data_IF_027446881556
#
_entry.id   IF_027446881556
#
_cell.length_a   1.000
_cell.length_b   1.000
_cell.length_c   1.000
_cell.angle_alpha   90.00
_cell.angle_beta   90.00
_cell.angle_gamma   90.00
#
_symmetry.space_group_name_H-M   'P 1'
#
loop_
_entity.id
_entity.type
_entity.pdbx_description
1 polymer ?
#
# COMPACT_ATOMS: atom_id res chain seq x y z
N UNK A 1 -16.02 13.15 -8.16
CA UNK A 1 -14.96 13.65 -7.53
C UNK A 1 -15.26 12.72 -6.65
N UNK A 2 -13.92 11.33 -5.88
CA UNK A 2 -14.04 11.10 -4.87
C UNK A 2 -13.61 11.79 -3.58
N UNK A 3 -15.05 12.28 -3.01
CA UNK A 3 -14.34 12.36 -1.33
C UNK A 3 -13.50 11.46 -0.75
N UNK A 4 -12.16 11.61 -0.71
CA UNK A 4 -11.42 11.02 0.32
C UNK A 4 -11.87 11.67 1.72
N UNK A 5 -12.03 10.94 2.44
CA UNK A 5 -11.75 10.66 4.14
C UNK A 5 -10.62 11.66 4.86
N UNK A 6 -10.60 13.09 4.73
CA UNK A 6 -9.54 13.23 5.56
C UNK A 6 -8.80 14.99 4.54
N UNK A 7 -8.41 15.55 5.18
CA UNK A 7 -7.48 16.32 4.84
C UNK A 7 -5.67 16.18 5.12
N UNK A 8 -5.50 15.56 4.28
CA UNK A 8 -3.78 15.12 3.96
C UNK A 8 -2.63 15.72 3.85
N UNK A 9 -2.87 16.96 3.70
CA UNK A 9 -2.13 17.98 3.18
C UNK A 9 -1.82 18.87 4.49
N UNK A 10 -2.65 18.84 5.73
CA UNK A 10 -2.46 18.85 7.11
C UNK A 10 -1.87 18.20 7.38
N UNK A 11 -1.37 16.82 7.42
CA UNK A 11 -0.92 16.05 8.10
C UNK A 11 0.37 15.66 7.70
N UNK A 12 1.02 16.00 6.34
CA UNK A 12 2.15 15.78 5.68
C UNK A 12 3.20 16.21 6.27
N UNK A 13 3.33 17.45 7.11
CA UNK A 13 4.11 18.04 7.71
C UNK A 13 4.61 16.62 9.14
N UNK A 14 3.74 16.33 9.72
CA UNK A 14 3.65 15.72 11.17
C UNK A 14 3.48 14.45 10.93
N UNK A 15 3.46 13.81 9.44
CA UNK A 15 3.12 12.16 9.45
C UNK A 15 3.82 11.75 10.24
N UNK A 16 5.06 11.22 10.47
CA UNK A 16 6.29 10.28 11.09
C UNK A 16 5.42 10.89 12.20
N UNK A 17 5.06 11.84 12.93
CA UNK A 17 5.17 11.79 14.27
C UNK A 17 3.71 11.24 14.80
N UNK A 18 3.03 11.51 14.14
CA UNK A 18 0.98 11.11 14.57
C UNK A 18 1.62 9.79 13.92
N UNK A 19 1.87 9.21 13.37
CA UNK A 19 2.52 7.65 13.20
C UNK A 19 2.95 6.98 14.34
N UNK A 20 4.05 7.43 14.28
CA UNK A 20 4.59 6.81 15.23
C UNK A 20 4.22 7.09 16.78
N UNK A 21 3.15 8.40 16.94
CA UNK A 21 2.33 8.46 18.40
C UNK A 21 1.00 7.03 18.17
N UNK A 22 0.97 7.32 17.41
CA UNK A 22 -0.43 5.68 16.94
C UNK A 22 0.55 5.05 17.41
N UNK A 23 1.53 4.47 17.03
CA UNK A 23 2.09 2.74 17.52
C UNK A 23 2.44 2.92 18.35
N UNK A 24 2.72 3.98 19.35
CA UNK A 24 3.37 4.00 20.66
C UNK A 24 4.91 2.93 20.24
N UNK A 25 5.02 2.17 21.48
CA UNK A 25 5.70 0.53 21.35
C UNK A 25 6.06 0.55 20.33
N UNK A 26 5.71 0.07 19.07
CA UNK A 26 5.56 -0.68 17.94
C UNK A 26 6.57 0.38 16.76
N UNK A 27 6.30 1.93 17.24
CA UNK A 27 6.46 2.72 16.80
C UNK A 27 8.00 3.06 16.45
N UNK A 28 8.95 2.84 16.94
CA UNK A 28 10.38 3.80 16.77
C UNK A 28 11.10 3.16 15.53
N UNK A 29 10.54 2.47 14.62
CA UNK A 29 10.53 1.72 13.50
C UNK A 29 9.71 1.71 12.10
N UNK A 30 9.67 3.24 11.78
CA UNK A 30 8.08 3.23 11.27
C UNK A 30 8.47 2.78 9.34
N UNK A 31 9.90 3.13 9.29
CA UNK A 31 10.24 2.52 8.55
C UNK A 31 10.61 0.90 8.31
N UNK A 32 10.54 0.44 9.40
CA UNK A 32 10.28 -0.64 9.48
C UNK A 32 9.20 -1.95 8.64
N UNK A 33 7.85 -0.84 9.04
CA UNK A 33 6.43 -1.34 8.12
C UNK A 33 6.49 -1.24 6.38
N UNK A 34 7.37 0.11 6.05
CA UNK A 34 7.15 0.10 4.71
C UNK A 34 8.07 -0.82 4.13
N UNK A 35 9.16 -1.56 4.40
CA UNK A 35 10.55 -2.04 4.18
C UNK A 35 9.67 -3.72 4.05
N UNK A 36 8.98 -3.86 5.27
CA UNK A 36 8.59 -5.32 5.51
C UNK A 36 7.04 -5.35 4.29
N UNK A 37 6.83 -4.51 3.31
CA UNK A 37 5.67 -4.43 2.23
C UNK A 37 6.64 -4.75 1.19
N UNK A 38 7.51 -4.16 1.19
CA UNK A 38 8.36 -4.16 -0.28
C UNK A 38 8.73 -5.33 -0.41
N UNK A 39 9.37 -5.98 0.71
CA UNK A 39 10.25 -7.48 1.06
C UNK A 39 9.17 -8.61 0.53
N UNK A 40 7.91 -8.18 0.98
CA UNK A 40 6.62 -9.24 0.32
C UNK A 40 6.61 -8.80 -1.29
N UNK A 41 6.25 -8.11 -1.52
CA UNK A 41 6.03 -7.25 -2.95
C UNK A 41 7.12 -8.14 -3.76
N UNK A 42 8.30 -7.71 -3.64
CA UNK A 42 9.76 -8.45 -4.52
C UNK A 42 9.60 -9.44 -4.48
N UNK A 43 9.43 -10.54 -3.16
CA UNK A 43 9.13 -11.77 -3.37
C UNK A 43 8.04 -12.68 -3.91
N UNK A 44 6.82 -11.49 -4.28
CA UNK A 44 5.37 -12.19 -5.16
C UNK A 44 5.42 -11.85 -6.80
N UNK A 45 6.82 -10.69 -7.04
CA UNK A 45 7.17 -10.63 -8.27
C UNK A 45 7.97 -10.63 -9.13
N UNK A 46 8.52 -11.49 -8.34
CA UNK A 46 10.21 -12.24 -8.69
C UNK A 46 11.14 -10.84 -9.49
N UNK A 47 12.43 -11.45 -9.95
CA UNK A 47 13.50 -10.49 -10.39
C UNK A 47 12.70 -10.05 -11.79
N UNK A 48 12.56 -8.95 -12.05
CA UNK A 48 11.85 -8.50 -13.10
C UNK A 48 13.17 -6.86 -13.46
N UNK A 49 13.63 -7.28 -14.27
CA UNK A 49 14.70 -5.81 -15.02
C UNK A 49 13.81 -4.80 -15.54
N UNK A 50 13.72 -3.82 -15.45
CA UNK A 50 13.67 -2.30 -15.40
C UNK A 50 12.33 -2.29 -15.70
N UNK A 51 11.34 -2.51 -14.24
CA UNK A 51 9.91 -2.46 -13.72
C UNK A 51 9.59 -1.11 -14.38
N UNK A 52 8.18 -0.76 -14.35
CA UNK A 52 7.95 0.10 -14.31
C UNK A 52 6.76 0.12 -13.60
N UNK A 53 7.29 1.20 -12.05
CA UNK A 53 6.04 0.54 -10.73
C UNK A 53 5.42 2.00 -10.42
N UNK A 54 4.03 1.98 -10.29
CA UNK A 54 3.00 3.26 -9.67
C UNK A 54 2.91 2.89 -8.24
N UNK A 55 3.56 3.46 -7.03
CA UNK A 55 2.89 3.39 -5.78
C UNK A 55 1.36 4.47 -5.84
N UNK A 56 0.60 3.88 -5.29
CA UNK A 56 -0.81 4.81 -5.98
C UNK A 56 -1.08 5.04 -4.34
N UNK A 57 -1.23 6.40 -3.83
CA UNK A 57 -1.46 6.94 -2.78
C UNK A 57 -0.22 7.23 -2.30
N UNK A 58 0.93 7.19 -3.04
CA UNK A 58 2.16 7.40 -1.91
C UNK A 58 2.58 8.11 -0.32
N UNK A 59 1.85 8.93 -0.60
CA UNK A 59 1.83 9.71 0.48
C UNK A 59 3.20 10.65 0.77
N UNK A 60 4.03 10.31 2.21
CA UNK A 60 5.19 10.96 2.05
C UNK A 60 6.16 10.06 1.57
N UNK A 61 6.00 8.81 0.56
CA UNK A 61 7.15 8.32 -0.19
C UNK A 61 7.85 7.02 1.08
N UNK A 62 7.13 6.72 2.08
CA UNK A 62 7.69 5.62 2.70
C UNK A 62 8.29 4.66 2.17
N UNK A 63 7.24 4.29 1.30
CA UNK A 63 7.42 3.16 0.38
C UNK A 63 8.30 3.36 -0.63
N UNK A 64 8.39 4.00 -1.69
CA UNK A 64 9.03 4.73 -2.78
C UNK A 64 10.57 4.43 -2.21
N UNK A 65 10.95 4.53 -0.82
CA UNK A 65 12.60 4.67 -0.34
C UNK A 65 13.13 3.24 -0.28
N UNK A 66 12.17 2.07 0.07
CA UNK A 66 12.33 0.75 -0.44
C UNK A 66 12.31 0.03 -1.99
N UNK A 67 11.09 0.66 -2.97
CA UNK A 67 11.30 0.50 -3.85
C UNK A 67 12.66 0.25 -4.44
N UNK A 68 13.09 1.43 -4.22
CA UNK A 68 14.68 1.63 -4.89
C UNK A 68 15.64 0.74 -4.19
N UNK A 69 15.65 0.36 -3.43
CA UNK A 69 16.53 -1.03 -2.61
C UNK A 69 15.77 -2.05 -3.11
N UNK A 70 15.20 -2.35 -3.39
CA UNK A 70 14.77 -3.68 -3.72
C UNK A 70 14.84 -3.83 -5.56
N UNK A 71 14.28 -2.57 -6.62
CA UNK A 71 14.46 -2.49 -7.83
C UNK A 71 15.26 -1.41 -7.84
N UNK A 72 16.35 -1.22 -7.87
CA UNK A 72 17.59 -0.71 -8.51
C UNK A 72 17.37 -0.06 -9.55
N UNK A 73 17.02 -0.76 -10.84
CA UNK A 73 16.65 -0.42 -12.23
C UNK A 73 14.98 -0.20 -12.42
N UNK A 74 13.83 -0.28 -11.83
CA UNK A 74 12.48 0.39 -11.61
C UNK A 74 12.84 2.05 -12.12
N UNK A 75 11.71 2.26 -13.23
CA UNK A 75 11.22 3.65 -13.16
C UNK A 75 9.83 3.24 -12.27
N UNK A 76 9.75 4.30 -11.08
CA UNK A 76 9.20 4.56 -10.12
C UNK A 76 8.50 5.75 -10.12
N UNK A 77 7.16 5.58 -10.16
CA UNK A 77 6.51 6.77 -10.51
C UNK A 77 5.34 6.70 -8.95
N UNK A 78 5.22 8.00 -8.24
CA UNK A 78 3.92 7.99 -7.37
C UNK A 78 3.19 8.87 -7.56
N UNK A 79 2.18 9.06 -7.01
CA UNK A 79 0.50 9.88 -7.27
C UNK A 79 0.04 9.39 -5.40
N UNK A 80 -0.47 10.99 -5.27
CA UNK A 80 -1.23 10.97 -4.26
C UNK A 80 -2.27 12.11 -3.97
N UNK A 81 -3.47 12.74 -3.78
CA UNK A 81 -4.28 13.45 -3.82
C UNK A 81 -3.17 14.90 -2.70
N UNK A 82 -2.77 14.70 -2.11
CA UNK A 82 -2.22 15.54 -0.56
C UNK A 82 -0.68 15.79 -1.96
N UNK A 83 -0.58 17.38 -2.55
CA UNK A 83 0.30 17.89 -3.23
C UNK A 83 1.47 18.01 -2.32
N UNK A 84 1.23 18.17 -0.78
CA UNK A 84 2.46 18.77 0.13
C UNK A 84 2.97 16.78 0.58
N UNK A 85 2.08 15.97 0.38
CA UNK A 85 2.59 14.77 0.34
C UNK A 85 3.36 14.40 -0.73
N UNK A 86 3.44 14.79 -1.98
CA UNK A 86 3.94 14.90 -3.02
C UNK A 86 5.53 15.28 -3.19
N UNK A 87 5.40 16.40 -3.01
CA UNK A 87 6.11 17.35 -2.41
C UNK A 87 7.46 16.58 -1.79
N UNK A 88 6.71 16.30 -0.67
CA UNK A 88 7.71 15.60 0.86
C UNK A 88 8.32 14.64 0.15
N UNK A 89 7.62 13.70 -0.66
CA UNK A 89 7.94 12.16 -1.20
C UNK A 89 9.14 12.39 -2.30
N UNK A 90 8.90 13.63 -3.12
CA UNK A 90 10.25 13.59 -4.23
C UNK A 90 11.38 14.46 -3.51
N UNK A 91 11.03 15.34 -2.63
CA UNK A 91 12.25 15.45 -1.99
C UNK A 91 13.09 14.29 -1.30
N UNK A 92 12.48 13.66 -0.44
CA UNK A 92 12.99 12.37 -0.07
C UNK A 92 13.58 10.95 -1.32
N UNK A 93 13.29 11.16 -2.48
CA UNK A 93 13.21 10.19 -3.61
C UNK A 93 13.48 11.27 -4.83
N UNK A 94 14.62 11.97 -4.98
CA UNK A 94 14.78 12.58 -6.19
C UNK A 94 14.33 11.88 -7.65
N UNK A 95 14.52 10.67 -7.48
CA UNK A 95 14.28 9.63 -8.64
C UNK A 95 13.18 9.23 -9.20
N UNK A 96 12.40 9.45 -8.41
CA UNK A 96 10.48 8.98 -8.30
C UNK A 96 10.16 9.77 -9.42
N UNK A 97 9.31 9.62 -10.53
CA UNK A 97 8.09 10.63 -11.27
C UNK A 97 7.31 11.12 -10.05
N UNK A 98 7.00 12.10 -9.68
CA UNK A 98 5.63 12.58 -9.66
C UNK A 98 4.39 12.73 -10.12
N UNK A 99 3.03 12.27 -10.52
CA UNK A 99 2.37 12.54 -11.56
C UNK A 99 1.26 12.50 -10.87
N UNK A 100 0.07 13.61 -11.73
CA UNK A 100 -1.16 14.02 -10.85
C UNK A 100 -1.81 12.84 -11.25
N UNK A 101 -3.08 12.34 -10.71
CA UNK A 101 -4.03 11.66 -10.44
C UNK A 101 -4.08 11.35 -12.36
N UNK A 102 -5.24 12.43 -12.74
CA UNK A 102 -5.43 13.10 -14.12
C UNK A 102 -4.58 12.46 -15.19
N UNK A 103 -2.95 12.58 -15.01
CA UNK A 103 -1.80 12.58 -15.90
C UNK A 103 -0.92 10.79 -15.80
N UNK A 104 -1.46 10.08 -15.08
CA UNK A 104 -1.64 8.65 -14.80
C UNK A 104 -1.20 7.74 -16.23
N UNK A 105 -0.03 7.53 -16.88
CA UNK A 105 -0.46 7.12 -18.66
C UNK A 105 -0.91 5.82 -18.36
N UNK A 106 -1.75 5.04 -18.67
CA UNK A 106 -2.79 3.86 -19.45
C UNK A 106 -1.59 3.26 -20.04
N UNK A 107 -1.63 1.76 -19.63
CA UNK A 107 -1.32 0.46 -20.08
C UNK A 107 -0.23 0.81 -20.26
N UNK A 108 0.62 1.15 -18.95
CA UNK A 108 2.21 1.67 -18.78
C UNK A 108 3.19 0.79 -17.51
N UNK A 109 2.49 0.38 -16.63
CA UNK A 109 2.84 -0.25 -15.27
C UNK A 109 2.82 -1.34 -15.57
N UNK A 110 3.85 -2.27 -15.26
CA UNK A 110 4.01 -3.50 -14.79
C UNK A 110 3.71 -4.43 -13.22
N UNK A 111 3.61 -2.87 -12.62
CA UNK A 111 3.24 -3.47 -11.10
C UNK A 111 2.44 -1.79 -10.54
N UNK A 112 1.49 -2.01 -10.28
CA UNK A 112 0.70 -0.63 -8.95
C UNK A 112 0.87 -1.44 -7.75
N UNK A 113 1.36 -0.80 -6.96
CA UNK A 113 1.23 -0.94 -5.22
C UNK A 113 0.40 0.06 -4.90
N UNK A 114 -0.66 -0.51 -3.97
CA UNK A 114 -1.32 0.55 -2.95
C UNK A 114 -1.22 0.08 -1.43
N UNK A 115 -0.90 1.34 -0.65
CA UNK A 115 -0.56 1.14 0.50
C UNK A 115 -1.51 1.39 1.17
N UNK A 116 -2.32 1.58 2.33
CA UNK A 116 -3.52 1.93 3.24
C UNK A 116 -3.88 3.06 2.68
N UNK A 117 -4.37 2.84 1.16
CA UNK A 117 -5.44 3.53 0.45
C UNK A 117 -6.84 3.06 0.65
N UNK A 118 -7.23 2.15 0.34
CA UNK A 118 -8.27 1.44 0.16
C UNK A 118 -9.38 1.89 1.28
N UNK A 119 -9.37 2.12 2.69
CA UNK A 119 -10.00 2.58 3.64
C UNK A 119 -10.37 3.76 3.53
N UNK A 120 -9.89 4.59 3.04
CA UNK A 120 -10.03 5.96 2.91
C UNK A 120 -10.66 6.47 2.20
N UNK A 121 -11.08 5.36 1.07
CA UNK A 121 -11.98 5.14 -0.37
C UNK A 121 -13.67 4.86 0.45
N UNK A 122 -14.28 5.31 0.16
CA UNK A 122 -15.90 5.33 0.11
C UNK A 122 -16.28 4.06 0.07
N UNK A 123 -17.22 3.18 0.15
CA UNK A 123 -17.44 1.60 -0.31
C UNK A 123 -17.72 1.70 -1.71
N UNK A 124 -18.89 2.60 -1.95
CA UNK A 124 -19.25 2.91 -3.24
C UNK A 124 -18.60 3.18 -4.29
N UNK A 125 -17.06 3.75 -3.96
CA UNK A 125 -16.37 4.52 -5.28
C UNK A 125 -15.22 3.63 -5.37
N UNK A 126 -15.30 2.00 -4.46
CA UNK A 126 -14.04 1.17 -4.65
C UNK A 126 -13.98 0.45 -5.58
N UNK A 127 -15.17 0.30 -6.59
CA UNK A 127 -14.65 -0.47 -7.60
C UNK A 127 -14.69 0.37 -8.81
N UNK A 128 -15.01 1.54 -8.97
CA UNK A 128 -14.10 2.65 -10.08
C UNK A 128 -13.53 2.71 -9.63
N UNK A 129 -12.70 2.74 -8.56
CA UNK A 129 -11.19 2.96 -8.33
C UNK A 129 -10.47 1.86 -8.88
N UNK A 130 -10.59 0.84 -8.60
CA UNK A 130 -10.01 -0.79 -8.71
C UNK A 130 -10.21 -0.67 -10.38
N UNK A 131 -11.40 -0.48 -10.93
CA UNK A 131 -11.41 -0.33 -12.26
C UNK A 131 -10.70 0.31 -12.94
N UNK A 132 -10.20 1.69 -12.68
CA UNK A 132 -9.44 2.98 -12.78
C UNK A 132 -7.96 2.46 -12.54
N UNK A 133 -7.24 1.70 -12.10
CA UNK A 133 -6.21 1.08 -11.44
C UNK A 133 -5.90 0.37 -12.22
N UNK A 134 -6.41 -0.76 -12.54
CA UNK A 134 -6.39 -1.71 -13.80
C UNK A 134 -6.16 -1.47 -14.89
N UNK A 135 -6.64 -0.01 -15.52
CA UNK A 135 -6.35 0.63 -16.84
C UNK A 135 -5.16 1.30 -16.81
N UNK A 136 -4.15 1.41 -15.94
CA UNK A 136 -2.63 1.96 -15.94
C UNK A 136 -2.07 0.74 -16.23
N UNK A 137 -2.45 -0.49 -15.62
CA UNK A 137 -1.12 -1.54 -15.88
C UNK A 137 -1.57 -2.29 -17.17
N UNK A 138 -0.16 -2.52 -17.64
CA UNK A 138 -0.30 -3.43 -18.75
C UNK A 138 -0.76 -4.72 -19.13
N UNK A 139 -1.13 -5.39 -19.70
CA UNK A 139 -1.76 -6.92 -20.11
C UNK A 139 -0.91 -7.89 -18.81
N UNK A 140 -1.28 -8.67 -18.12
CA UNK A 140 -0.71 -9.24 -17.58
C UNK A 140 0.35 -8.12 -16.42
N UNK A 141 0.42 -7.16 -16.07
CA UNK A 141 0.66 -6.36 -15.11
C UNK A 141 0.10 -6.98 -13.82
N UNK A 142 0.72 -6.76 -12.46
CA UNK A 142 0.73 -6.96 -11.13
C UNK A 142 -0.07 -6.05 -10.69
N UNK A 143 -1.27 -5.90 -9.57
CA UNK A 143 -1.27 -5.04 -8.36
C UNK A 143 -1.09 -5.82 -7.15
N UNK A 144 -0.60 -5.19 -5.66
CA UNK A 144 -0.31 -5.47 -4.69
C UNK A 144 -0.91 -4.40 -4.13
N UNK A 145 -1.78 -5.17 -3.18
CA UNK A 145 -2.18 -4.47 -2.22
C UNK A 145 -2.15 -4.28 -0.80
N UNK A 146 -1.98 -3.47 -0.30
CA UNK A 146 -1.79 -3.93 1.47
C UNK A 146 -2.68 -3.39 2.43
N UNK A 147 -3.64 -3.85 3.06
CA UNK A 147 -4.22 -2.89 4.30
C UNK A 147 -4.31 -3.48 5.69
N UNK A 148 -4.63 -2.75 6.58
CA UNK A 148 -5.16 -3.01 8.02
C UNK A 148 -6.15 -3.58 7.97
N UNK A 149 -5.38 -4.86 9.03
CA UNK A 149 -6.55 -5.96 9.61
C UNK A 149 -7.15 -5.76 10.68
N UNK A 150 -8.93 -5.73 9.61
CA UNK A 150 -9.68 -5.19 10.91
C UNK A 150 -9.70 -6.68 12.17
N UNK A 151 -9.13 -7.63 11.74
CA UNK A 151 -9.75 -8.87 13.15
C UNK A 151 -8.77 -8.76 14.05
N UNK A 152 -7.49 -8.12 13.38
CA UNK A 152 -6.20 -7.42 14.53
C UNK A 152 -6.67 -6.55 16.02
N UNK A 153 -6.80 -6.83 17.43
CA UNK A 153 -7.14 -5.81 18.03
C UNK A 153 -6.07 -5.16 18.42
N UNK A 154 -4.95 -5.26 18.53
CA UNK A 154 -4.04 -3.92 18.30
C UNK A 154 -3.81 -3.23 16.74
N UNK A 155 -3.83 -3.50 15.96
CA UNK A 155 -4.21 -2.77 15.01
C UNK A 155 -5.36 -1.61 14.95
N UNK A 156 -6.78 -2.43 14.95
CA UNK A 156 -7.74 -1.56 15.75
C UNK A 156 -7.47 -0.57 16.54
N UNK A 157 -6.80 -0.91 17.53
CA UNK A 157 -6.28 0.11 18.43
C UNK A 157 -5.76 0.87 17.99
N UNK A 158 -4.72 0.79 17.08
CA UNK A 158 -3.49 1.87 16.33
C UNK A 158 -4.70 3.18 15.37
N UNK A 159 -5.27 2.20 14.76
CA UNK A 159 -6.17 3.10 14.00
C UNK A 159 -7.01 4.28 14.52
N UNK A 160 -7.31 3.40 15.23
CA UNK A 160 -8.69 4.44 16.37
C UNK A 160 -7.98 5.19 17.12
N UNK A 161 -6.41 5.77 16.98
CA UNK A 161 -5.75 6.71 17.36
C UNK A 161 -4.91 7.30 16.91
N UNK A 162 -5.27 7.40 15.45
CA UNK A 162 -4.18 7.50 13.96
C UNK A 162 -5.45 8.78 13.54
N UNK A 163 -4.76 9.97 13.92
CA UNK A 163 -5.53 11.45 13.25
C UNK A 163 -6.06 11.24 11.37
N UNK A 164 -4.89 11.08 11.33
CA UNK A 164 -5.07 10.84 9.61
C UNK A 164 -6.45 9.90 9.39
N UNK A 165 -6.60 8.31 10.09
CA UNK A 165 -7.70 7.14 10.05
C UNK A 165 -8.80 7.37 10.36
N UNK A 166 -9.16 8.94 11.14
CA UNK A 166 -10.68 9.38 11.73
C UNK A 166 -11.66 8.62 11.18
N UNK A 167 -12.24 8.08 11.26
CA UNK A 167 -13.81 7.47 10.63
C UNK A 167 -13.52 6.79 9.22
N UNK A 168 -12.76 5.89 8.96
CA UNK A 168 -12.22 4.96 7.89
C UNK A 168 -13.03 3.86 8.41
N UNK A 169 -13.47 3.00 7.38
CA UNK A 169 -13.97 1.85 7.27
C UNK A 169 -12.51 0.70 6.81
N UNK A 170 -12.28 0.06 7.89
CA UNK A 170 -11.02 -1.18 7.51
C UNK A 170 -11.88 -1.91 6.58
N UNK A 171 -10.84 -2.32 5.42
CA UNK A 171 -11.77 -3.76 4.33
C UNK A 171 -10.65 -5.01 5.71
N UNK A 172 -12.05 -6.07 5.04
CA UNK A 172 -11.42 -7.29 5.21
C UNK A 172 -10.84 -7.55 3.87
N UNK A 173 -9.67 -9.06 4.39
CA UNK A 173 -9.07 -9.67 2.78
C UNK A 173 -10.08 -10.43 2.22
N UNK A 174 -11.23 -10.77 2.71
CA UNK A 174 -12.24 -11.54 1.82
C UNK A 174 -13.12 -10.26 1.19
N UNK A 175 -13.40 -8.76 2.08
CA UNK A 175 -14.01 -7.75 1.09
C UNK A 175 -13.05 -7.53 -0.10
N UNK A 176 -11.60 -7.42 -0.03
CA UNK A 176 -10.55 -6.86 -1.13
C UNK A 176 -10.55 -7.89 -1.85
N UNK A 177 -10.73 -9.37 -1.68
CA UNK A 177 -10.50 -10.43 -2.70
C UNK A 177 -11.57 -10.00 -3.85
N UNK A 178 -12.99 -10.05 -2.95
CA UNK A 178 -14.55 -9.99 -3.87
C UNK A 178 -14.28 -8.68 -4.66
N UNK A 179 -13.51 -7.48 -4.26
CA UNK A 179 -13.88 -6.75 -4.77
C UNK A 179 -12.81 -6.52 -6.25
N UNK A 180 -11.52 -7.08 -5.88
CA UNK A 180 -10.70 -7.75 -7.30
C UNK A 180 -11.61 -8.66 -7.78
N UNK A 181 -11.97 -9.55 -7.96
CA UNK A 181 -12.45 -10.70 -8.86
C UNK A 181 -13.93 -10.42 -9.00
N UNK A 182 -14.87 -9.19 -8.58
CA UNK A 182 -16.13 -9.04 -8.73
C UNK A 182 -15.60 -7.81 -10.29
N UNK A 183 -14.83 -7.44 -10.52
CA UNK A 183 -14.58 -6.76 -11.61
C UNK A 183 -13.88 -7.90 -12.40
N UNK A 184 -13.97 -8.17 -12.90
CA UNK A 184 -13.44 -9.87 -14.07
C UNK A 184 -11.80 -9.19 -14.94
N UNK A 185 -11.87 -8.04 -14.10
CA UNK A 185 -10.42 -7.52 -14.61
C UNK A 185 -9.07 -8.25 -14.10
N UNK A 186 -9.72 -9.21 -12.97
CA UNK A 186 -8.20 -9.59 -12.80
C UNK A 186 -8.21 -10.91 -12.40
N UNK A 187 -7.63 -11.46 -12.44
CA UNK A 187 -7.09 -12.88 -12.61
C UNK A 187 -6.28 -13.35 -11.17
N UNK A 188 -5.63 -14.48 -11.03
CA UNK A 188 -4.85 -15.26 -10.32
C UNK A 188 -4.32 -14.50 -9.22
N UNK A 189 -5.52 -14.63 -8.05
CA UNK A 189 -5.82 -13.91 -6.66
C UNK A 189 -5.07 -14.49 -5.69
N UNK A 190 -4.29 -14.07 -5.22
CA UNK A 190 -3.38 -14.43 -4.10
C UNK A 190 -3.55 -13.34 -2.82
N UNK A 191 -3.56 -14.24 -1.38
CA UNK A 191 -3.81 -13.22 -0.53
C UNK A 191 -2.92 -13.81 1.04
N UNK A 192 -2.46 -13.30 1.93
CA UNK A 192 -2.32 -13.51 3.30
C UNK A 192 -2.18 -12.30 4.16
N UNK A 193 -1.76 -12.98 5.64
CA UNK A 193 -1.79 -11.51 6.47
C UNK A 193 -0.14 -12.06 6.72
N UNK A 194 0.48 -10.29 7.59
CA UNK A 194 1.75 -10.56 7.86
C UNK A 194 1.86 -9.46 8.86
N UNK A 195 3.42 -9.23 8.85
CA UNK A 195 3.67 -8.30 10.26
C UNK A 195 2.64 -8.71 11.70
N UNK A 196 3.01 -10.30 12.05
CA UNK A 196 3.08 -10.76 13.32
C UNK A 196 3.83 -10.65 14.09
N UNK A 197 5.32 -10.09 13.47
CA UNK A 197 6.33 -10.29 14.95
C UNK A 197 6.87 -8.40 14.47
N UNK A 198 6.61 -7.89 15.87
CA UNK A 198 7.09 -6.54 15.70
C UNK A 198 8.32 -6.25 15.92
N UNK A 199 8.85 -5.10 15.46
CA UNK A 199 10.56 -4.77 15.62
C UNK A 199 11.12 -4.68 16.56
N UNK A 200 10.90 -5.32 17.64
CA UNK A 200 11.89 -5.56 18.51
C UNK A 200 12.03 -7.08 18.57
N UNK A 201 11.42 -7.57 17.63
CA UNK A 201 11.62 -9.11 17.84
C UNK A 201 11.83 -9.60 16.46
N UNK A 202 12.57 -8.99 15.67
CA UNK A 202 12.66 -8.92 14.68
C UNK A 202 13.64 -10.39 14.23
N UNK A 203 14.24 -11.07 15.25
CA UNK A 203 15.11 -12.40 14.86
C UNK A 203 14.15 -13.36 14.46
N UNK A 204 13.47 -12.64 15.18
CA UNK A 204 11.92 -14.23 14.66
C UNK A 204 11.17 -14.10 13.92
N UNK A 205 11.16 -13.06 12.67
CA UNK A 205 10.55 -12.45 11.66
C UNK A 205 10.33 -14.10 10.50
N UNK A 206 11.38 -15.05 10.72
CA UNK A 206 11.85 -16.48 9.52
C UNK A 206 10.24 -16.91 10.27
N UNK A 207 9.46 -17.01 11.11
CA UNK A 207 8.68 -17.94 11.21
C UNK A 207 7.05 -17.02 11.20
N UNK A 208 7.08 -15.43 10.62
CA UNK A 208 5.93 -15.42 9.88
C UNK A 208 5.66 -16.12 8.25
N UNK A 209 6.67 -16.92 7.87
CA UNK A 209 5.97 -17.54 6.81
C UNK A 209 4.81 -18.59 6.92
N UNK A 210 5.05 -18.99 8.15
CA UNK A 210 4.13 -20.21 8.19
C UNK A 210 2.77 -19.31 9.25
N UNK A 211 2.62 -18.84 8.97
CA UNK A 211 1.72 -18.07 9.90
C UNK A 211 0.43 -17.16 8.76
N UNK A 212 0.85 -16.78 7.42
CA UNK A 212 0.59 -15.95 6.35
C UNK A 212 -1.28 -16.36 6.18
N UNK A 213 -1.64 -17.52 7.04
CA UNK A 213 -2.80 -18.09 6.37
C UNK A 213 -3.45 -17.88 8.27
N UNK A 214 -3.35 -17.29 8.86
CA UNK A 214 -3.63 -16.88 10.36
C UNK A 214 -4.21 -15.66 10.42
N UNK A 215 -5.39 -14.95 11.01
CA UNK A 215 -6.05 -13.79 10.58
C UNK A 215 -5.81 -13.02 12.12
N UNK A 216 -4.58 -13.02 12.47
CA UNK A 216 -3.41 -12.56 13.29
C UNK A 216 -2.47 -11.32 13.19
N UNK A 217 -1.99 -11.42 11.76
CA UNK A 217 -1.14 -10.33 11.63
C UNK A 217 -1.63 -8.92 11.15
N UNK A 218 -0.87 -7.97 11.55
CA UNK A 218 -1.30 -6.48 11.20
C UNK A 218 -1.96 -5.94 10.53
N UNK A 219 -1.11 -6.33 9.37
CA UNK A 219 -1.98 -6.26 7.85
C UNK A 219 -1.86 -7.42 7.43
N UNK A 220 -2.77 -7.42 6.32
CA UNK A 220 -2.92 -8.69 4.77
C UNK A 220 -2.44 -7.51 3.97
N UNK A 221 -2.09 -8.58 2.66
CA UNK A 221 -2.04 -7.97 1.39
C UNK A 221 -2.48 -8.88 0.67
N UNK A 222 -2.67 -8.32 -0.66
CA UNK A 222 -3.50 -9.24 -2.00
C UNK A 222 -2.79 -8.84 -3.01
N UNK A 223 -2.70 -9.62 -4.14
CA UNK A 223 -2.20 -9.89 -4.93
C UNK A 223 -3.45 -10.36 -6.02
N UNK A 224 -3.24 -9.42 -7.84
CA UNK A 224 -3.68 -9.99 -8.46
C UNK A 224 -3.35 -9.61 -9.43
N UNK A 225 -3.66 -10.49 -11.28
CA UNK A 225 -2.61 -10.22 -12.42
C UNK A 225 -3.71 -9.49 -13.42
N UNK A 226 -3.50 -8.43 -13.67
CA UNK A 226 -4.94 -8.19 -14.83
C UNK A 226 -4.94 -9.10 -15.92
N UNK A 227 -6.43 -9.26 -16.33
CA UNK A 227 -6.44 -9.91 -17.65
C UNK A 227 -6.86 -9.47 -18.67
N UNK A 228 -6.13 -9.70 -19.94
CA UNK A 228 -6.05 -8.83 -21.33
C UNK A 228 -7.61 -8.58 -21.23
#
# INVERSE_FOLDING_TARGET
MSESIGNFDEYAKSYDEILSSALGLFGNENSYYSFRKVELASSRFGIIEHKRILDFGCGVGSVINHLFDFFPDADIWGTDPSASSLEIAHRANPRMHCVKKGDIPKQYFDVVVISNVLHHVNEEHRVALIQQIASYLIDNGKIIIFEHNRLNPITRRIVDRCEFDEGVELLSRHSCSALLGGTELFDDLESGYFLFIPPFLKRFRKLEKFLSGVPLGAQFWQTARRVI
#
